data_IF_772131481043
#
_entry.id   IF_772131481043
#
_cell.length_a   1.000
_cell.length_b   1.000
_cell.length_c   1.000
_cell.angle_alpha   90.00
_cell.angle_beta   90.00
_cell.angle_gamma   90.00
#
_symmetry.space_group_name_H-M   'P 1'
#
loop_
_entity.id
_entity.type
_entity.pdbx_description
1 polymer ?
#
# COMPACT_ATOMS: atom_id res chain seq x y z
N UNK A 1 23.45 2.93 -28.19
CA UNK A 1 21.81 3.26 -28.00
C UNK A 1 20.91 3.89 -27.31
N UNK A 2 20.71 4.68 -27.65
CA UNK A 2 20.12 6.47 -27.20
C UNK A 2 18.63 5.68 -26.41
N UNK A 3 19.04 5.49 -25.22
CA UNK A 3 17.37 5.08 -24.57
C UNK A 3 16.44 6.48 -24.55
N UNK A 4 15.44 6.23 -24.94
CA UNK A 4 14.64 7.87 -24.89
C UNK A 4 13.94 7.88 -23.38
N UNK A 5 14.39 8.96 -22.86
CA UNK A 5 13.52 9.68 -21.38
C UNK A 5 12.33 9.07 -21.21
N UNK A 6 11.21 9.18 -22.40
CA UNK A 6 10.01 9.39 -22.32
C UNK A 6 9.88 7.86 -22.09
N UNK A 7 10.24 6.79 -22.54
CA UNK A 7 10.06 5.29 -22.26
C UNK A 7 10.51 4.93 -20.68
N UNK A 8 11.56 5.75 -19.95
CA UNK A 8 11.46 5.82 -18.64
C UNK A 8 11.20 6.26 -17.58
N UNK A 9 10.44 7.43 -18.07
CA UNK A 9 10.00 8.57 -16.93
C UNK A 9 8.41 8.85 -17.18
N UNK A 10 8.01 8.94 -18.38
CA UNK A 10 6.47 9.10 -18.89
C UNK A 10 5.68 8.37 -18.63
N UNK A 11 4.63 8.54 -17.98
CA UNK A 11 3.10 7.46 -17.54
C UNK A 11 2.52 7.19 -19.09
N UNK A 12 2.26 5.91 -19.04
CA UNK A 12 1.38 5.31 -20.47
C UNK A 12 2.82 5.03 -21.59
N UNK A 13 3.52 5.64 -21.66
CA UNK A 13 4.83 5.14 -22.86
C UNK A 13 5.91 4.74 -22.13
N UNK A 14 6.00 3.87 -20.49
CA UNK A 14 7.16 3.83 -19.76
C UNK A 14 6.47 2.20 -19.07
N UNK A 15 5.61 2.02 -19.98
CA UNK A 15 4.51 0.30 -19.23
C UNK A 15 5.78 -0.78 -19.09
N UNK A 16 6.57 -0.78 -19.97
CA UNK A 16 7.37 -1.89 -20.12
C UNK A 16 8.35 -2.18 -18.65
N UNK A 17 9.29 -0.74 -18.42
CA UNK A 17 9.96 -0.38 -17.40
C UNK A 17 9.14 -0.24 -16.33
N UNK A 18 7.87 0.21 -16.25
CA UNK A 18 7.47 0.72 -15.09
C UNK A 18 6.52 -0.80 -14.35
N UNK A 19 6.14 -1.81 -15.33
CA UNK A 19 5.51 -2.88 -14.50
C UNK A 19 6.65 -3.54 -14.05
N UNK A 20 7.87 -3.48 -14.68
CA UNK A 20 9.30 -4.33 -14.69
C UNK A 20 10.16 -4.01 -13.24
N UNK A 21 9.75 -2.57 -12.97
CA UNK A 21 9.94 -1.88 -11.73
C UNK A 21 9.05 -2.37 -10.19
N UNK A 22 7.60 -2.49 -10.53
CA UNK A 22 6.70 -2.71 -9.78
C UNK A 22 7.13 -4.22 -9.51
N UNK A 23 6.89 -4.93 -10.64
CA UNK A 23 7.00 -6.34 -9.94
C UNK A 23 7.85 -6.38 -8.91
N UNK A 24 9.47 -6.11 -9.53
CA UNK A 24 10.64 -6.33 -8.69
C UNK A 24 10.38 -5.69 -7.16
N UNK A 25 9.47 -4.72 -7.68
CA UNK A 25 8.99 -3.93 -5.65
C UNK A 25 8.47 -4.99 -5.41
N UNK A 26 7.39 -5.70 -5.57
CA UNK A 26 6.61 -6.77 -4.92
C UNK A 26 7.00 -7.21 -4.48
N UNK A 27 8.43 -8.19 -5.35
CA UNK A 27 9.03 -9.63 -5.41
C UNK A 27 10.19 -9.16 -3.93
N UNK A 28 10.82 -8.16 -3.49
CA UNK A 28 11.81 -7.42 -2.94
C UNK A 28 10.79 -7.45 -1.81
N UNK A 29 9.91 -6.76 -1.72
CA UNK A 29 9.31 -6.36 -0.26
C UNK A 29 8.55 -7.85 0.24
N UNK A 30 8.10 -8.94 -0.72
CA UNK A 30 7.52 -10.32 -0.26
C UNK A 30 9.27 -11.00 0.33
N UNK A 31 9.86 -10.93 -0.18
CA UNK A 31 11.52 -12.32 0.18
C UNK A 31 12.50 -11.23 0.66
N UNK A 32 12.35 -9.79 0.99
CA UNK A 32 13.78 -9.40 1.43
C UNK A 32 14.47 -9.98 2.83
N UNK A 33 13.21 -11.01 3.51
CA UNK A 33 13.97 -10.96 4.66
C UNK A 33 14.67 -12.74 4.29
N UNK A 34 14.57 -13.37 3.28
CA UNK A 34 15.18 -14.71 2.51
C UNK A 34 16.54 -13.86 2.37
N UNK A 35 16.34 -13.14 1.15
CA UNK A 35 17.41 -12.60 -0.01
C UNK A 35 18.35 -11.44 0.93
N UNK A 36 18.32 -10.73 1.51
CA UNK A 36 18.92 -10.03 2.76
C UNK A 36 19.01 -8.16 1.61
N UNK A 37 19.94 -8.02 1.77
CA UNK A 37 20.33 -6.45 1.64
C UNK A 37 20.39 -6.29 0.20
N UNK A 38 20.68 -7.37 -0.21
CA UNK A 38 20.98 -7.41 -2.11
C UNK A 38 19.50 -7.19 -2.65
N UNK A 39 18.66 -7.79 -2.26
CA UNK A 39 16.80 -7.27 -3.16
C UNK A 39 16.78 -5.97 -2.58
N UNK A 40 17.16 -5.46 -1.99
CA UNK A 40 16.84 -4.21 -1.55
C UNK A 40 17.94 -2.83 -2.19
N UNK A 41 18.91 -3.09 -2.52
CA UNK A 41 19.76 -2.67 -3.38
C UNK A 41 18.93 -2.53 -5.22
N UNK A 42 18.52 -3.39 -5.18
CA UNK A 42 17.20 -3.97 -6.40
C UNK A 42 16.26 -2.81 -6.38
N UNK A 43 15.27 -3.04 -5.46
CA UNK A 43 14.20 -2.12 -5.17
C UNK A 43 14.93 -0.85 -5.52
N UNK A 44 16.24 -0.32 -5.38
CA UNK A 44 16.70 1.26 -5.02
C UNK A 44 17.35 1.58 -6.50
N UNK A 45 17.73 0.64 -7.42
CA UNK A 45 18.00 0.58 -8.76
C UNK A 45 17.10 0.87 -9.59
N UNK A 46 15.69 0.16 -9.53
CA UNK A 46 14.79 1.14 -10.47
C UNK A 46 13.83 1.83 -10.14
N UNK A 47 14.08 2.58 -9.14
CA UNK A 47 13.85 3.84 -8.43
C UNK A 47 14.32 5.05 -8.14
N UNK A 48 15.40 5.16 -7.69
CA UNK A 48 16.30 5.89 -7.43
C UNK A 48 17.25 6.64 -8.69
N UNK A 49 17.53 6.02 -9.60
CA UNK A 49 18.20 6.15 -10.66
C UNK A 49 17.13 7.45 -11.79
N UNK A 50 16.15 7.17 -11.65
CA UNK A 50 15.07 8.82 -12.09
C UNK A 50 15.16 9.51 -11.52
N UNK A 51 16.01 9.92 -10.63
CA UNK A 51 16.29 11.00 -10.08
C UNK A 51 17.44 11.85 -11.21
N UNK A 52 18.38 11.36 -11.46
CA UNK A 52 19.60 11.53 -12.12
C UNK A 52 19.17 11.27 -13.60
N UNK A 53 17.72 10.79 -14.52
CA UNK A 53 17.30 11.39 -15.26
C UNK A 53 16.29 12.52 -15.44
N UNK A 54 15.50 13.21 -14.09
CA UNK A 54 14.94 14.25 -14.16
C UNK A 54 14.07 14.48 -12.59
N UNK A 55 15.38 14.82 -11.99
CA UNK A 55 15.56 15.15 -10.70
C UNK A 55 13.51 16.64 -10.49
N UNK A 56 13.72 16.99 -11.30
CA UNK A 56 12.64 17.92 -11.11
C UNK A 56 10.77 17.26 -11.18
N UNK A 57 11.09 16.47 -12.33
CA UNK A 57 9.82 15.53 -12.15
C UNK A 57 9.84 14.41 -10.71
N UNK A 58 10.78 13.92 -10.60
CA UNK A 58 11.06 12.65 -9.83
C UNK A 58 10.74 13.92 -8.58
N UNK A 59 11.29 14.78 -7.86
CA UNK A 59 11.34 15.33 -6.57
C UNK A 59 10.75 16.58 -6.68
N UNK A 60 10.65 17.11 -7.57
CA UNK A 60 10.19 18.83 -7.61
C UNK A 60 8.83 19.13 -6.83
N UNK A 61 7.76 18.12 -6.64
CA UNK A 61 6.90 18.63 -5.67
C UNK A 61 6.85 17.64 -4.17
N UNK A 62 8.00 17.13 -3.66
CA UNK A 62 7.77 16.52 -2.36
C UNK A 62 7.98 17.85 -1.83
N UNK A 63 8.47 18.89 -1.55
CA UNK A 63 8.46 20.15 -0.94
C UNK A 63 6.98 20.34 -0.68
N UNK A 64 6.15 20.20 -1.88
CA UNK A 64 5.17 21.06 -1.81
C UNK A 64 3.89 19.92 -0.92
N UNK A 65 4.36 18.48 -0.58
CA UNK A 65 3.37 17.97 0.73
C UNK A 65 4.24 17.53 1.82
N UNK A 66 4.73 18.09 2.54
CA UNK A 66 5.35 17.97 3.86
C UNK A 66 4.39 17.05 4.68
N UNK A 67 3.20 16.84 4.43
CA UNK A 67 2.78 15.48 5.32
C UNK A 67 3.18 13.94 4.64
N UNK A 68 3.30 13.85 3.40
CA UNK A 68 3.71 12.82 3.17
C UNK A 68 5.39 12.41 4.18
N UNK A 69 6.06 13.32 4.21
CA UNK A 69 7.80 13.11 4.84
C UNK A 69 7.18 13.43 6.20
N UNK A 70 6.23 13.80 6.77
CA UNK A 70 5.73 14.10 8.48
C UNK A 70 6.76 12.83 9.15
N UNK A 71 5.47 12.15 8.93
CA UNK A 71 5.76 10.94 9.70
C UNK A 71 7.36 10.00 9.39
N UNK A 72 7.74 9.85 7.72
CA UNK A 72 9.41 9.66 7.60
C UNK A 72 10.06 10.60 8.59
N UNK A 73 10.04 11.92 9.30
CA UNK A 73 10.97 13.60 9.36
C UNK A 73 10.41 12.95 10.84
N UNK A 74 9.34 12.50 11.39
CA UNK A 74 9.16 12.22 12.68
C UNK A 74 9.82 10.83 13.35
N UNK A 75 10.08 10.07 12.38
CA UNK A 75 10.87 8.88 12.62
C UNK A 75 12.37 9.05 12.16
N UNK A 76 13.21 9.43 12.09
CA UNK A 76 14.58 10.14 11.66
C UNK A 76 14.34 11.01 12.87
N UNK A 77 13.57 11.95 13.37
CA UNK A 77 13.84 12.82 14.38
C UNK A 77 13.86 12.22 15.73
N UNK A 78 13.05 10.66 15.86
CA UNK A 78 13.01 10.12 17.12
C UNK A 78 14.70 9.09 17.28
N UNK A 79 15.44 8.84 16.81
CA UNK A 79 16.71 9.34 17.33
C UNK A 79 16.94 9.93 18.64
N UNK A 80 17.07 10.89 18.53
CA UNK A 80 17.36 11.75 19.77
C UNK A 80 16.94 11.20 20.93
N UNK A 81 15.61 10.70 20.85
CA UNK A 81 15.46 10.10 22.47
C UNK A 81 15.05 9.05 22.38
N UNK A 82 15.29 8.05 21.41
CA UNK A 82 15.23 6.72 21.32
C UNK A 82 15.90 5.70 22.24
N UNK A 83 15.73 4.68 22.85
CA UNK A 83 16.03 4.06 23.62
C UNK A 83 17.18 2.78 23.04
N UNK A 84 16.72 3.09 21.79
CA UNK A 84 17.86 2.39 21.11
C UNK A 84 18.23 2.89 19.83
N UNK A 85 19.15 4.24 20.12
CA UNK A 85 19.19 4.93 18.68
C UNK A 85 20.38 4.65 17.52
N UNK A 86 20.97 3.41 17.83
CA UNK A 86 21.25 2.70 16.32
C UNK A 86 19.91 2.62 15.07
N UNK A 87 19.44 1.31 16.03
CA UNK A 87 18.24 0.41 15.16
C UNK A 87 17.03 1.85 14.75
N UNK A 88 17.47 2.51 15.67
CA UNK A 88 15.85 3.43 15.64
C UNK A 88 15.92 4.48 14.06
N UNK A 89 17.91 4.86 13.81
CA UNK A 89 17.97 5.63 12.84
C UNK A 89 18.35 5.19 11.57
N UNK A 90 18.82 3.65 11.56
CA UNK A 90 18.45 2.58 10.46
C UNK A 90 17.30 2.84 9.95
N UNK A 91 16.41 2.18 10.77
CA UNK A 91 14.69 1.88 10.39
C UNK A 91 14.02 2.81 9.83
N UNK A 92 14.45 4.04 10.41
CA UNK A 92 14.04 5.19 9.50
C UNK A 92 14.89 6.03 8.46
N UNK A 93 16.02 5.66 8.31
CA UNK A 93 16.74 6.16 6.95
C UNK A 93 15.67 5.45 5.85
N UNK A 94 16.02 4.33 6.35
CA UNK A 94 15.21 2.87 5.34
C UNK A 94 13.38 3.10 4.90
N UNK A 95 13.14 4.06 6.11
CA UNK A 95 11.69 4.10 5.61
C UNK A 95 11.61 5.27 5.20
N UNK A 96 12.24 6.52 5.08
CA UNK A 96 12.13 7.81 4.40
C UNK A 96 13.07 7.29 3.26
N UNK A 97 13.66 6.68 2.71
CA UNK A 97 13.74 6.08 1.46
C UNK A 97 13.17 5.53 0.60
N UNK A 98 12.31 4.99 1.28
CA UNK A 98 11.14 3.92 0.83
C UNK A 98 9.99 4.54 0.50
N UNK A 99 9.60 5.61 1.27
CA UNK A 99 8.60 6.93 0.98
C UNK A 99 8.99 7.51 -0.07
N UNK A 100 10.08 7.95 -0.40
CA UNK A 100 10.72 8.90 -1.59
C UNK A 100 10.69 7.93 -2.93
N UNK A 101 10.85 6.29 -2.58
CA UNK A 101 10.87 5.73 -4.41
C UNK A 101 9.33 5.35 -4.44
N UNK A 102 8.61 5.38 -3.48
CA UNK A 102 6.74 5.39 -3.64
C UNK A 102 6.70 6.52 -4.49
N UNK A 103 6.76 7.64 -3.51
CA UNK A 103 6.51 9.28 -4.70
C UNK A 103 7.21 8.93 -6.38
N UNK A 104 8.45 8.59 -6.01
CA UNK A 104 8.63 8.58 -7.29
C UNK A 104 8.15 7.70 -8.26
N UNK A 105 7.48 6.73 -7.52
CA UNK A 105 6.48 5.95 -8.62
C UNK A 105 5.34 6.03 -8.77
N UNK A 106 5.16 7.23 -7.79
CA UNK A 106 3.56 7.68 -8.49
C UNK A 106 3.60 8.36 -9.53
N UNK A 107 4.95 9.36 -9.73
CA UNK A 107 4.80 10.20 -10.74
C UNK A 107 5.34 9.31 -12.24
N UNK A 108 5.43 8.20 -11.66
CA UNK A 108 6.27 7.69 -13.01
C UNK A 108 5.27 6.52 -13.84
N UNK A 109 4.53 5.99 -12.76
CA UNK A 109 3.93 4.81 -12.89
C UNK A 109 2.09 5.25 -12.49
N UNK A 110 1.31 4.85 -13.99
CA UNK A 110 -0.12 4.60 -13.91
C UNK A 110 -0.46 3.84 -13.38
N UNK A 111 -2.09 3.90 -13.04
CA UNK A 111 -2.94 2.88 -12.36
C UNK A 111 -2.45 1.61 -13.68
N UNK A 112 -2.94 1.41 -14.82
CA UNK A 112 -2.65 0.58 -15.80
C UNK A 112 -0.91 -0.39 -15.41
N UNK A 113 -0.09 0.28 -15.76
CA UNK A 113 1.03 -0.13 -15.56
C UNK A 113 1.47 -0.76 -13.74
N UNK A 114 0.44 -0.35 -13.13
CA UNK A 114 0.75 -0.43 -11.62
C UNK A 114 0.11 -2.34 -11.82
N UNK A 115 -1.25 -1.88 -12.13
CA UNK A 115 -1.77 -3.01 -12.42
C UNK A 115 -1.16 -4.52 -13.05
N UNK A 116 -0.84 -4.37 -13.96
CA UNK A 116 0.50 -5.20 -14.82
C UNK A 116 1.46 -5.46 -14.49
N UNK A 117 2.57 -4.86 -13.37
CA UNK A 117 3.35 -5.10 -13.02
C UNK A 117 2.89 -5.99 -11.15
N UNK A 118 2.19 -5.28 -10.51
CA UNK A 118 1.78 -6.23 -9.72
C UNK A 118 1.51 -7.21 -9.87
N UNK A 119 -0.01 -7.38 -10.61
CA UNK A 119 -0.03 -8.49 -11.32
C UNK A 119 0.96 -9.94 -12.09
N UNK A 120 1.60 -9.61 -12.62
CA UNK A 120 2.82 -10.05 -13.00
C UNK A 120 3.79 -10.28 -11.67
N UNK A 121 4.17 -10.15 -10.66
CA UNK A 121 5.45 -9.76 -9.46
C UNK A 121 4.32 -10.68 -8.45
N UNK A 122 2.87 -10.58 -8.36
CA UNK A 122 2.04 -11.61 -7.36
C UNK A 122 2.21 -13.10 -8.21
N UNK A 123 2.21 -12.86 -9.45
CA UNK A 123 2.13 -14.62 -10.41
C UNK A 123 3.63 -15.54 -9.97
N UNK A 124 4.53 -14.46 -10.17
CA UNK A 124 5.86 -15.31 -9.58
C UNK A 124 6.16 -15.35 -8.27
N UNK A 125 5.27 -14.46 -7.39
CA UNK A 125 5.20 -14.83 -5.90
C UNK A 125 5.06 -15.75 -5.29
N UNK A 126 3.23 -15.71 -5.88
CA UNK A 126 2.26 -16.82 -5.02
C UNK A 126 3.12 -18.16 -5.70
N UNK A 127 3.08 -18.10 -7.02
CA UNK A 127 3.59 -19.46 -7.80
C UNK A 127 5.06 -19.98 -7.12
N UNK A 128 5.99 -19.30 -6.62
CA UNK A 128 7.32 -19.67 -6.04
C UNK A 128 6.73 -20.17 -4.63
N UNK A 129 5.74 -19.51 -4.33
CA UNK A 129 5.24 -20.11 -2.61
C UNK A 129 4.73 -20.91 -3.15
N UNK A 130 3.87 -21.52 -3.63
CA UNK A 130 3.38 -22.92 -4.01
C UNK A 130 3.70 -24.16 -4.39
N UNK A 131 4.98 -23.59 -4.67
CA UNK A 131 6.32 -24.70 -5.26
C UNK A 131 7.29 -24.60 -4.13
N UNK A 132 7.35 -23.88 -3.06
CA UNK A 132 8.03 -24.54 -1.81
C UNK A 132 7.14 -24.73 -0.91
N UNK A 133 6.07 -24.89 -1.13
CA UNK A 133 5.13 -25.61 -0.25
C UNK A 133 5.06 -25.54 1.78
N UNK A 134 6.13 -24.56 1.67
CA UNK A 134 6.09 -24.26 3.28
C UNK A 134 4.78 -24.30 4.01
N UNK A 135 4.76 -24.50 5.56
CA UNK A 135 3.67 -24.75 6.58
C UNK A 135 4.41 -24.49 7.81
N UNK A 136 3.47 -23.46 8.53
CA UNK A 136 4.06 -23.41 10.10
C UNK A 136 2.88 -23.49 10.97
N UNK A 137 3.82 -24.06 12.05
CA UNK A 137 2.71 -24.79 13.35
C UNK A 137 2.79 -23.44 13.99
N UNK A 138 1.17 -23.07 14.28
CA UNK A 138 0.62 -22.17 15.46
C UNK A 138 0.81 -23.04 16.55
N UNK A 139 1.49 -22.11 17.86
CA UNK A 139 1.62 -22.68 18.99
C UNK A 139 0.34 -22.30 19.92
N UNK A 140 -0.73 -21.36 19.30
CA UNK A 140 -1.77 -20.79 20.08
C UNK A 140 -3.16 -21.52 19.44
N UNK A 141 -3.20 -22.55 18.51
CA UNK A 141 -4.01 -23.20 18.44
C UNK A 141 -4.07 -24.37 17.85
N UNK A 142 -2.92 -24.86 17.78
CA UNK A 142 -2.17 -26.42 17.27
C UNK A 142 -2.22 -26.04 15.75
N UNK A 143 -2.63 -25.49 15.28
CA UNK A 143 -2.95 -25.49 13.54
C UNK A 143 -1.44 -25.38 12.92
N UNK A 144 -1.79 -25.95 11.20
CA UNK A 144 -0.81 -25.76 10.35
C UNK A 144 -1.28 -25.06 9.16
N UNK A 145 -0.81 -23.73 9.00
CA UNK A 145 -1.14 -22.71 8.30
C UNK A 145 -0.02 -22.79 6.99
N UNK A 146 -0.62 -22.92 5.49
CA UNK A 146 0.31 -22.28 4.58
C UNK A 146 0.96 -21.46 4.44
N UNK A 147 2.37 -21.32 4.27
CA UNK A 147 2.78 -19.71 4.21
C UNK A 147 3.53 -19.96 3.37
N UNK A 148 3.79 -20.97 2.59
CA UNK A 148 4.90 -21.09 1.40
C UNK A 148 6.28 -20.41 1.58
N UNK A 149 6.83 -19.67 0.48
CA UNK A 149 7.69 -18.63 0.89
C UNK A 149 7.97 -17.86 1.50
N UNK A 150 6.39 -17.16 2.34
CA UNK A 150 6.91 -16.10 3.29
C UNK A 150 7.18 -16.50 4.83
N UNK A 151 7.37 -15.36 5.46
CA UNK A 151 7.71 -15.52 6.72
C UNK A 151 6.41 -15.58 7.91
N UNK A 152 5.40 -15.63 7.33
CA UNK A 152 3.94 -15.55 8.41
C UNK A 152 2.58 -15.91 7.43
N UNK A 153 1.66 -16.05 7.58
CA UNK A 153 0.15 -16.48 7.05
C UNK A 153 -0.27 -15.42 6.41
N UNK A 154 0.21 -13.77 7.47
CA UNK A 154 -0.80 -12.81 7.10
C UNK A 154 0.39 -11.87 6.29
N UNK A 155 1.20 -12.45 5.54
CA UNK A 155 1.61 -11.80 4.70
C UNK A 155 1.62 -12.37 3.06
N UNK A 156 1.39 -14.38 3.19
CA UNK A 156 1.23 -14.64 2.22
C UNK A 156 -0.47 -14.08 2.05
N UNK A 157 -1.56 -14.17 2.87
CA UNK A 157 -2.93 -13.19 3.25
C UNK A 157 -2.71 -11.91 2.16
N UNK A 158 -2.10 -11.72 2.60
CA UNK A 158 -2.08 -10.07 2.12
C UNK A 158 -1.56 -10.04 0.64
N UNK A 159 -0.27 -10.83 0.25
CA UNK A 159 0.13 -10.82 -1.51
C UNK A 159 -1.43 -11.31 -2.25
N UNK A 160 -1.64 -12.29 -1.74
CA UNK A 160 -2.85 -13.18 -1.89
C UNK A 160 -4.65 -11.83 -2.36
N UNK A 161 -4.94 -11.11 -1.21
CA UNK A 161 -5.73 -10.25 -1.35
C UNK A 161 -5.64 -9.03 -2.17
N UNK A 162 -4.20 -8.70 -2.33
CA UNK A 162 -3.99 -7.82 -3.68
C UNK A 162 -4.11 -8.51 -5.16
N UNK A 163 -3.33 -9.57 -5.15
CA UNK A 163 -4.03 -10.43 -6.12
C UNK A 163 -5.15 -10.61 -7.10
N UNK A 164 -6.07 -10.89 -5.70
CA UNK A 164 -7.41 -10.62 -6.07
C UNK A 164 -7.92 -9.36 -6.24
N UNK A 165 -7.89 -8.49 -5.69
CA UNK A 165 -8.17 -7.01 -5.70
C UNK A 165 -7.70 -6.40 -6.90
N UNK A 166 -6.34 -6.07 -7.32
CA UNK A 166 -5.90 -5.80 -8.91
C UNK A 166 -6.11 -6.73 -9.49
N UNK A 167 -5.96 -8.01 -10.13
CA UNK A 167 -6.91 -8.84 -10.89
C UNK A 167 -7.88 -8.95 -11.49
N UNK A 168 -9.04 -8.68 -10.24
CA UNK A 168 -10.28 -8.33 -10.75
C UNK A 168 -10.41 -7.03 -11.15
N UNK A 169 -9.10 -5.91 -10.64
CA UNK A 169 -9.56 -4.59 -11.20
C UNK A 169 -9.47 -4.13 -12.33
N UNK A 170 -8.28 -4.87 -12.67
CA UNK A 170 -7.71 -5.30 -13.97
C UNK A 170 -8.31 -5.65 -15.07
N UNK A 171 -8.69 -6.72 -14.88
CA UNK A 171 -9.67 -7.87 -15.73
C UNK A 171 -11.17 -6.81 -15.81
N UNK A 172 -11.64 -6.24 -14.97
CA UNK A 172 -13.07 -5.46 -15.45
C UNK A 172 -13.33 -3.99 -15.87
N UNK A 173 -12.02 -3.31 -15.44
CA UNK A 173 -11.85 -2.14 -15.99
C UNK A 173 -11.12 -1.37 -16.81
N UNK A 174 -9.71 -2.31 -16.76
CA UNK A 174 -8.55 -1.67 -17.39
C UNK A 174 -8.07 -2.26 -18.66
N UNK A 175 -8.60 -3.69 -19.02
CA UNK A 175 -8.19 -4.89 -19.98
C UNK A 175 -9.21 -4.63 -21.02
N UNK A 176 -9.06 -4.72 -22.26
CA UNK A 176 -10.08 -5.28 -23.25
C UNK A 176 -9.66 -6.22 -23.89
N UNK A 177 -8.30 -6.73 -23.85
CA UNK A 177 -7.48 -8.08 -24.53
C UNK A 177 -8.06 -9.29 -23.51
N UNK A 178 -8.94 -10.12 -24.63
CA UNK A 178 -9.14 -11.43 -24.12
C UNK A 178 -8.23 -11.90 -23.07
N UNK A 179 -6.90 -12.58 -24.11
CA UNK A 179 -5.41 -13.31 -23.42
C UNK A 179 -5.25 -12.02 -22.20
N UNK A 180 -5.11 -11.02 -22.01
CA UNK A 180 -4.60 -10.27 -20.30
C UNK A 180 -5.59 -10.31 -19.68
N UNK A 181 -7.41 -10.52 -19.80
CA UNK A 181 -8.14 -10.80 -18.73
C UNK A 181 -7.93 -12.13 -18.39
N UNK A 182 -7.70 -13.45 -19.10
CA UNK A 182 -7.60 -14.18 -18.79
C UNK A 182 -6.41 -14.60 -17.77
N UNK A 183 -5.04 -14.25 -18.15
CA UNK A 183 -3.94 -14.13 -17.55
C UNK A 183 -3.96 -13.91 -16.28
N UNK A 184 -5.22 -12.38 -16.41
CA UNK A 184 -5.41 -11.10 -14.92
C UNK A 184 -6.35 -12.02 -14.12
N UNK A 185 -7.26 -13.39 -14.65
CA UNK A 185 -8.11 -13.87 -13.78
C UNK A 185 -7.54 -15.48 -13.56
N UNK A 186 -6.24 -16.08 -14.13
CA UNK A 186 -5.64 -16.87 -13.55
C UNK A 186 -4.71 -16.63 -12.60
N UNK A 187 -4.57 -15.37 -12.30
CA UNK A 187 -3.53 -14.47 -11.04
C UNK A 187 -4.65 -14.50 -10.02
N UNK A 188 -5.44 -14.05 -10.05
CA UNK A 188 -6.94 -14.09 -9.31
C UNK A 188 -7.31 -15.46 -8.94
N UNK A 189 -7.43 -16.56 -9.36
CA UNK A 189 -7.63 -17.95 -9.23
C UNK A 189 -6.53 -18.70 -8.02
N UNK A 190 -4.86 -17.85 -8.63
CA UNK A 190 -4.07 -18.43 -7.69
C UNK A 190 -4.19 -17.82 -6.52
N UNK A 191 -4.58 -16.39 -6.14
CA UNK A 191 -4.43 -15.62 -5.34
C UNK A 191 -5.72 -16.00 -4.16
N UNK A 192 -7.11 -16.60 -4.71
CA UNK A 192 -7.91 -17.23 -4.31
C UNK A 192 -7.30 -18.50 -3.30
N UNK A 193 -7.30 -19.38 -3.95
CA UNK A 193 -7.04 -20.58 -3.70
C UNK A 193 -5.37 -20.50 -2.61
N UNK A 194 -4.08 -19.37 -2.83
CA UNK A 194 -3.42 -19.21 -1.82
C UNK A 194 -4.06 -18.18 -0.35
N UNK A 195 -5.22 -17.73 -0.76
CA UNK A 195 -6.00 -17.00 0.16
C UNK A 195 -6.29 -17.89 1.39
N UNK A 196 -7.28 -18.55 0.91
CA UNK A 196 -8.10 -19.92 1.42
C UNK A 196 -6.72 -20.54 2.06
N UNK A 197 -6.29 -21.30 1.63
CA UNK A 197 -4.91 -21.81 1.88
C UNK A 197 -4.20 -20.99 3.43
N UNK A 198 -3.83 -19.81 3.19
CA UNK A 198 -3.47 -19.38 4.60
C UNK A 198 -3.76 -19.31 5.61
N UNK A 199 -5.01 -19.41 5.80
CA UNK A 199 -5.95 -19.10 6.84
C UNK A 199 -5.80 -17.90 7.53
N UNK A 200 -5.16 -16.79 7.08
CA UNK A 200 -5.24 -15.73 7.53
C UNK A 200 -6.60 -14.82 7.70
N UNK A 201 -7.20 -14.51 9.09
CA UNK A 201 -8.60 -14.30 8.65
C UNK A 201 -8.50 -12.74 8.65
N UNK A 202 -7.49 -11.73 9.32
CA UNK A 202 -7.24 -10.41 8.28
C UNK A 202 -7.52 -10.12 7.26
N UNK A 203 -7.08 -11.66 6.49
CA UNK A 203 -6.75 -11.19 4.89
C UNK A 203 -8.14 -11.81 4.16
N UNK A 204 -8.67 -12.96 4.82
CA UNK A 204 -9.99 -13.73 4.52
C UNK A 204 -10.56 -12.73 4.67
N UNK A 205 -11.31 -11.55 5.86
CA UNK A 205 -12.42 -10.78 5.91
C UNK A 205 -12.24 -9.75 4.89
N UNK A 206 -10.75 -9.26 4.93
CA UNK A 206 -10.29 -7.90 4.56
C UNK A 206 -10.83 -7.58 2.97
N UNK A 207 -10.51 -8.94 1.99
CA UNK A 207 -10.53 -8.73 0.59
C UNK A 207 -12.08 -8.83 0.58
N UNK A 208 -13.00 -9.77 0.53
CA UNK A 208 -14.35 -9.76 -0.08
C UNK A 208 -14.99 -8.46 0.44
N UNK A 209 -14.87 -7.70 1.83
CA UNK A 209 -15.45 -6.31 2.17
C UNK A 209 -14.31 -5.39 1.03
N UNK A 210 -13.14 -5.50 0.62
CA UNK A 210 -12.69 -4.14 -0.37
C UNK A 210 -12.75 -4.70 -1.79
N UNK A 211 -13.31 -5.91 -1.97
CA UNK A 211 -13.86 -6.20 -3.28
C UNK A 211 -15.26 -5.54 -3.41
N UNK A 212 -16.45 -5.95 -2.35
CA UNK A 212 -17.78 -5.49 -2.16
C UNK A 212 -17.73 -3.98 -2.48
N UNK A 213 -16.92 -3.50 -1.65
CA UNK A 213 -16.68 -1.82 -1.67
C UNK A 213 -16.13 -1.26 -3.03
N UNK A 214 -15.30 -1.89 -3.17
CA UNK A 214 -15.25 -1.72 -5.05
C UNK A 214 -16.37 -1.68 -5.75
N UNK A 215 -17.03 -2.79 -5.55
CA UNK A 215 -18.46 -2.97 -6.36
C UNK A 215 -19.34 -2.35 -6.38
N UNK A 216 -19.82 -1.93 -5.37
CA UNK A 216 -20.60 -0.78 -4.64
C UNK A 216 -20.49 0.32 -5.47
N UNK A 217 -19.23 0.85 -5.31
CA UNK A 217 -19.00 1.89 -5.72
C UNK A 217 -18.87 2.13 -6.77
N UNK A 218 -18.36 1.35 -7.77
CA UNK A 218 -18.81 0.93 -9.41
C UNK A 218 -20.05 1.24 -9.94
N UNK A 219 -21.35 0.31 -9.05
CA UNK A 219 -22.49 0.80 -9.16
C UNK A 219 -22.43 2.06 -8.98
N UNK A 220 -22.09 3.44 -8.47
CA UNK A 220 -22.22 4.35 -8.14
C UNK A 220 -22.54 5.03 -9.92
N UNK A 221 -20.90 4.42 -10.59
CA UNK A 221 -20.46 5.54 -11.87
C UNK A 221 -22.31 5.34 -12.46
N UNK A 222 -22.71 4.89 -12.68
CA UNK A 222 -24.15 4.85 -13.74
C UNK A 222 -24.92 6.04 -13.23
N UNK A 223 -24.82 6.87 -12.29
CA UNK A 223 -25.95 7.79 -11.43
C UNK A 223 -25.29 8.97 -11.41
N UNK A 224 -25.62 10.32 -12.02
CA UNK A 224 -25.75 11.94 -11.96
C UNK A 224 -25.07 12.15 -9.98
N UNK A 225 -23.48 12.50 -10.29
CA UNK A 225 -22.95 13.12 -9.05
C UNK A 225 -23.93 13.60 -7.92
N UNK A 226 -24.94 14.10 -8.22
CA UNK A 226 -26.08 14.40 -6.81
C UNK A 226 -26.48 12.95 -6.10
N UNK A 227 -26.84 12.25 -7.30
CA UNK A 227 -27.49 11.07 -6.99
C UNK A 227 -26.22 10.02 -6.08
N UNK A 228 -25.07 10.07 -6.89
CA UNK A 228 -23.95 9.11 -6.68
C UNK A 228 -23.50 9.54 -5.07
N UNK A 229 -23.75 11.16 -4.56
CA UNK A 229 -23.78 11.39 -3.08
C UNK A 229 -25.04 10.81 -2.49
N UNK A 230 -26.07 10.91 -2.75
CA UNK A 230 -27.21 10.62 -1.81
C UNK A 230 -26.95 9.02 -1.48
N UNK A 231 -26.68 8.06 -2.66
CA UNK A 231 -26.61 6.59 -2.31
C UNK A 231 -25.70 6.12 -2.16
N UNK A 232 -24.41 7.35 -1.88
CA UNK A 232 -23.05 7.14 -0.93
C UNK A 232 -23.40 7.15 0.27
N UNK A 233 -24.12 8.39 0.60
CA UNK A 233 -24.36 8.42 1.93
C UNK A 233 -25.28 7.25 2.52
N UNK A 234 -26.34 7.08 1.96
CA UNK A 234 -27.49 5.94 2.28
C UNK A 234 -26.43 4.96 2.62
N UNK A 235 -25.96 3.86 1.76
CA UNK A 235 -24.65 3.16 1.97
C UNK A 235 -24.12 2.63 2.49
N UNK A 236 -23.18 3.94 2.94
CA UNK A 236 -22.53 4.47 4.83
C UNK A 236 -23.43 4.17 5.61
N UNK A 237 -24.54 4.46 5.62
CA UNK A 237 -25.24 4.48 6.81
C UNK A 237 -25.98 2.92 6.92
N UNK A 238 -25.79 2.89 5.77
CA UNK A 238 -26.51 0.85 5.85
C UNK A 238 -25.34 0.20 6.77
N UNK A 239 -24.01 0.48 6.03
CA UNK A 239 -22.86 -0.39 6.23
C UNK A 239 -22.47 -0.16 7.78
N UNK A 240 -22.78 0.61 8.36
CA UNK A 240 -22.94 1.28 9.62
C UNK A 240 -24.19 0.39 10.53
N UNK A 241 -25.12 0.72 10.47
CA UNK A 241 -26.12 0.00 10.83
C UNK A 241 -26.21 -1.60 10.95
N UNK A 242 -25.72 -2.31 9.67
CA UNK A 242 -25.09 -3.32 9.75
C UNK A 242 -24.06 -3.80 10.24
N UNK A 243 -22.91 -3.33 10.78
CA UNK A 243 -21.75 -3.26 11.89
C UNK A 243 -22.56 -3.29 13.26
N UNK A 244 -23.10 -2.58 13.40
CA UNK A 244 -23.59 -2.23 14.71
C UNK A 244 -24.98 -3.53 14.88
N UNK A 245 -25.37 -3.99 13.89
CA UNK A 245 -26.28 -5.48 14.47
C UNK A 245 -25.33 -6.72 14.39
N UNK A 246 -24.46 -6.41 13.43
CA UNK A 246 -23.33 -7.50 13.55
C UNK A 246 -22.73 -7.66 14.79
N UNK A 247 -22.16 -6.74 15.51
CA UNK A 247 -21.61 -6.52 16.43
C UNK A 247 -22.88 -6.87 17.50
N UNK A 248 -23.81 -6.95 17.44
CA UNK A 248 -24.99 -7.16 18.64
C UNK A 248 -25.39 -8.37 18.77
N UNK A 249 -25.44 -9.09 17.57
CA UNK A 249 -25.24 -10.51 17.81
C UNK A 249 -24.29 -11.91 17.49
N UNK A 250 -22.89 -10.92 18.16
CA UNK A 250 -22.01 -11.82 18.07
C UNK A 250 -21.45 -12.13 17.08
N UNK A 251 -21.67 -11.68 16.01
CA UNK A 251 -21.14 -12.34 14.57
C UNK A 251 -19.54 -12.65 14.26
N UNK A 252 -18.92 -11.35 15.39
CA UNK A 252 -17.16 -11.02 15.15
C UNK A 252 -16.96 -12.62 15.91
N UNK A 253 -17.97 -13.27 16.57
CA UNK A 253 -17.17 -14.01 17.28
C UNK A 253 -17.60 -15.77 16.51
N UNK A 254 -19.22 -15.45 16.16
CA UNK A 254 -19.00 -16.75 14.93
C UNK A 254 -18.15 -16.41 13.93
N UNK A 255 -17.92 -15.49 13.43
CA UNK A 255 -16.57 -15.51 12.16
C UNK A 255 -15.95 -15.62 13.01
N UNK A 256 -15.06 -15.77 14.07
CA UNK A 256 -13.74 -16.33 14.93
C UNK A 256 -13.83 -17.44 14.93
N UNK A 257 -14.74 -18.28 15.26
CA UNK A 257 -15.42 -20.14 15.47
C UNK A 257 -14.85 -20.40 14.08
N UNK A 258 -15.74 -19.92 13.08
CA UNK A 258 -15.61 -20.75 11.50
C UNK A 258 -14.14 -20.61 11.41
N UNK A 259 -13.03 -20.10 11.55
CA UNK A 259 -11.77 -19.90 11.78
C UNK A 259 -10.94 -20.87 12.41
N UNK A 260 -11.98 -21.30 13.54
CA UNK A 260 -11.11 -22.69 14.60
C UNK A 260 -10.33 -21.65 15.60
N UNK A 261 -10.46 -20.09 15.80
CA UNK A 261 -9.87 -19.44 16.05
C UNK A 261 -10.83 -18.31 17.60
N UNK A 262 -11.29 -19.47 18.46
CA UNK A 262 -11.63 -19.16 19.65
C UNK A 262 -10.39 -18.09 20.93
N UNK A 263 -9.17 -18.77 20.30
CA UNK A 263 -8.32 -18.07 20.89
C UNK A 263 -7.62 -16.68 20.13
N UNK A 264 -7.36 -16.38 19.75
CA UNK A 264 -7.12 -15.51 18.58
C UNK A 264 -7.27 -14.16 19.02
N UNK A 265 -8.50 -13.60 19.14
CA UNK A 265 -8.70 -12.45 20.03
C UNK A 265 -8.31 -11.88 21.28
N UNK A 266 -8.75 -13.04 22.27
CA UNK A 266 -8.07 -13.18 23.44
C UNK A 266 -6.08 -12.88 23.59
N UNK A 267 -5.63 -14.00 22.60
CA UNK A 267 -4.30 -13.07 22.86
C UNK A 267 -3.98 -12.50 22.05
N UNK A 268 -5.05 -11.27 21.28
CA UNK A 268 -4.52 -9.99 20.41
C UNK A 268 -5.40 -8.75 21.06
N UNK A 269 -6.62 -9.00 22.37
CA UNK A 269 -6.79 -8.06 23.18
C UNK A 269 -5.84 -7.68 24.67
N UNK A 270 -5.53 -9.67 24.53
CA UNK A 270 -4.12 -8.86 26.31
C UNK A 270 -2.63 -8.52 25.18
N UNK A 271 -2.87 -8.91 24.19
CA UNK A 271 -1.50 -7.97 23.07
C UNK A 271 -1.11 -6.54 23.06
N UNK A 272 -2.44 -6.23 22.96
CA UNK A 272 -3.12 -4.58 22.23
C UNK A 272 -3.54 -3.98 23.73
N UNK A 273 -3.93 -4.95 24.94
CA UNK A 273 -3.68 -4.03 26.01
C UNK A 273 -2.20 -3.92 26.67
N UNK A 274 -1.11 -4.89 26.66
CA UNK A 274 -0.05 -4.64 26.98
C UNK A 274 0.75 -3.39 25.84
N UNK A 275 -0.03 -3.32 24.80
CA UNK A 275 0.94 -2.13 24.01
C UNK A 275 0.12 -0.59 24.25
N UNK A 276 -1.22 -1.01 24.96
CA UNK A 276 -1.62 0.80 25.70
C UNK A 276 -0.84 0.91 26.78
N UNK A 277 -0.56 0.00 27.62
CA UNK A 277 -0.24 -0.07 29.18
C UNK A 277 1.74 1.16 28.41
N UNK A 278 2.35 -0.25 27.66
CA UNK A 278 3.63 0.69 27.22
C UNK A 278 3.19 1.86 27.06
N UNK A 279 2.26 2.08 26.14
CA UNK A 279 2.31 3.20 25.33
C UNK A 279 1.94 4.52 26.33
N UNK A 280 1.53 4.16 27.81
CA UNK A 280 1.27 5.07 28.94
C UNK A 280 2.01 5.50 29.40
N UNK A 281 3.57 5.18 29.54
CA UNK A 281 4.48 5.47 29.98
C UNK A 281 5.41 6.68 29.15
N UNK A 282 4.84 6.69 27.83
CA UNK A 282 5.74 7.54 27.03
C UNK A 282 4.64 7.83 26.19
N UNK A 283 3.84 8.65 26.29
CA UNK A 283 2.61 9.22 25.96
C UNK A 283 2.52 9.74 24.36
N UNK A 284 3.48 10.67 24.88
CA UNK A 284 3.45 12.05 23.51
C UNK A 284 4.47 11.59 22.10
N UNK A 285 5.58 11.11 22.27
CA UNK A 285 6.63 10.79 21.57
C UNK A 285 7.45 9.04 21.40
N UNK A 286 6.74 8.61 22.62
CA UNK A 286 7.04 6.84 22.24
C UNK A 286 8.51 6.31 22.77
N UNK A 287 8.52 5.15 22.35
CA UNK A 287 10.00 4.82 22.75
C UNK A 287 11.09 5.07 21.78
N UNK A 288 10.90 5.50 20.89
CA UNK A 288 11.65 5.25 19.54
C UNK A 288 11.05 4.71 18.18
N UNK A 289 11.08 5.60 17.14
CA UNK A 289 10.89 3.97 16.38
C UNK A 289 11.62 2.67 15.61
N UNK A 290 10.73 1.65 15.79
CA UNK A 290 11.23 0.78 15.85
C UNK A 290 12.29 0.01 17.04
N UNK A 291 12.37 0.58 18.15
CA UNK A 291 13.11 0.50 18.98
C UNK A 291 12.36 -0.43 20.45
N UNK A 292 11.07 -0.16 20.24
CA UNK A 292 10.25 -1.27 21.21
C UNK A 292 10.81 -2.91 20.97
N UNK A 293 10.47 -3.67 19.47
CA UNK A 293 10.61 -5.03 19.41
C UNK A 293 12.05 -5.02 18.92
N UNK A 294 13.00 -5.30 19.71
CA UNK A 294 14.16 -5.33 20.15
C UNK A 294 14.84 -6.46 21.05
N UNK A 295 16.12 -6.93 20.89
CA UNK A 295 16.29 -7.82 21.48
C UNK A 295 17.33 -7.41 22.88
N UNK A 296 16.43 -8.10 23.67
CA UNK A 296 17.05 -7.04 25.41
C UNK A 296 16.33 -6.02 25.82
N UNK A 297 15.10 -5.75 24.93
CA UNK A 297 14.14 -4.95 25.78
C UNK A 297 13.17 -5.61 26.44
N UNK A 298 13.11 -5.39 27.58
CA UNK A 298 12.60 -5.82 28.57
C UNK A 298 11.22 -6.33 28.71
N UNK A 299 10.82 -5.47 27.93
CA UNK A 299 9.37 -5.72 27.76
C UNK A 299 8.50 -6.85 26.25
N UNK A 300 10.11 -6.66 25.56
CA UNK A 300 9.33 -7.52 24.13
C UNK A 300 10.12 -8.97 24.40
N UNK A 301 11.37 -8.90 25.17
CA UNK A 301 11.43 -10.54 26.15
C UNK A 301 10.24 -10.95 26.93
N UNK A 302 9.80 -9.97 27.64
CA UNK A 302 8.79 -10.91 27.91
C UNK A 302 7.18 -11.40 27.12
N UNK A 303 7.19 -10.47 26.40
CA UNK A 303 5.95 -10.33 25.20
C UNK A 303 6.30 -11.90 24.52
N UNK A 304 7.42 -12.02 24.16
CA UNK A 304 8.20 -13.05 23.15
C UNK A 304 8.08 -14.73 23.60
N UNK A 305 8.53 -14.68 24.95
CA UNK A 305 8.19 -15.58 26.00
C UNK A 305 7.25 -16.16 26.20
N UNK A 306 5.80 -15.22 26.48
CA UNK A 306 4.60 -15.39 26.49
C UNK A 306 3.83 -15.78 25.20
N UNK A 307 4.22 -15.44 24.45
CA UNK A 307 3.40 -15.67 23.22
C UNK A 307 4.76 -16.91 22.31
N UNK A 308 5.98 -17.60 23.08
CA UNK A 308 6.39 -18.57 22.30
C UNK A 308 6.77 -18.13 20.89
N UNK A 309 7.78 -16.90 20.97
CA UNK A 309 8.20 -16.64 19.98
C UNK A 309 9.80 -16.85 19.97
N UNK A 310 10.43 -17.91 19.74
CA UNK A 310 11.95 -18.07 20.16
C UNK A 310 12.96 -17.52 19.15
N UNK A 311 12.31 -17.14 18.45
CA UNK A 311 13.04 -16.56 17.12
C UNK A 311 13.31 -14.87 17.77
N UNK A 312 12.76 -14.45 18.38
CA UNK A 312 13.08 -12.70 19.24
C UNK A 312 12.65 -11.92 18.41
N UNK A 313 12.12 -11.82 16.93
CA UNK A 313 12.26 -11.20 15.85
C UNK A 313 11.00 -11.93 15.22
N UNK A 314 10.61 -10.38 14.13
CA UNK A 314 9.38 -10.48 12.83
C UNK A 314 8.34 -10.56 13.86
N UNK A 315 8.01 -9.99 15.48
CA UNK A 315 6.69 -9.91 15.91
C UNK A 315 6.25 -8.09 16.33
N UNK A 316 5.17 -8.26 16.27
CA UNK A 316 4.36 -6.65 16.61
C UNK A 316 3.11 -6.65 17.22
N UNK A 317 2.89 -5.38 17.39
CA UNK A 317 0.85 -5.57 18.58
C UNK A 317 0.07 -6.07 17.25
N UNK A 318 0.49 -5.84 16.11
CA UNK A 318 -0.69 -6.61 15.11
C UNK A 318 -2.13 -5.20 14.84
N UNK A 319 -1.33 -4.62 15.50
CA UNK A 319 -2.45 -2.70 15.28
C UNK A 319 -1.74 -2.26 15.17
N UNK A 320 -2.01 -1.62 13.97
CA UNK A 320 -0.81 -0.45 13.22
C UNK A 320 -1.12 0.80 14.43
N UNK A 321 -2.21 1.35 14.45
CA UNK A 321 -2.71 2.39 15.64
C UNK A 321 -1.37 2.31 16.93
N UNK A 322 -1.65 0.70 17.70
CA UNK A 322 -1.13 0.55 18.92
C UNK A 322 0.56 0.39 18.81
N UNK A 323 0.80 -0.05 17.54
CA UNK A 323 2.07 0.13 17.36
C UNK A 323 2.68 1.36 17.11
N UNK A 324 1.95 2.18 16.50
CA UNK A 324 2.54 3.75 16.54
C UNK A 324 2.48 4.51 17.83
N UNK A 325 1.34 4.38 18.73
CA UNK A 325 1.40 4.84 19.86
C UNK A 325 2.63 4.31 20.74
N UNK A 326 3.29 3.24 20.38
CA UNK A 326 4.03 2.45 21.60
C UNK A 326 5.47 3.54 21.08
N UNK A 327 5.77 3.13 19.59
CA UNK A 327 7.19 4.16 19.17
C UNK A 327 6.86 5.34 19.00
N UNK A 328 6.04 5.74 18.20
CA UNK A 328 5.89 7.35 18.45
C UNK A 328 4.86 7.97 19.08
N UNK A 329 4.23 7.50 20.01
CA UNK A 329 3.37 8.71 20.79
C UNK A 329 2.22 8.95 19.91
N UNK A 330 1.37 9.48 20.77
CA UNK A 330 0.19 10.56 19.67
C UNK A 330 0.82 11.40 19.35
N UNK A 331 2.06 12.07 19.25
CA UNK A 331 2.34 12.28 17.76
C UNK A 331 2.91 11.80 16.41
N UNK A 332 3.53 10.66 16.61
CA UNK A 332 3.21 9.66 14.83
C UNK A 332 1.89 9.01 14.82
N UNK A 333 1.42 8.99 15.60
CA UNK A 333 -0.25 7.85 15.39
C UNK A 333 -1.22 9.22 14.79
N UNK A 334 -1.29 10.23 14.98
CA UNK A 334 -1.85 11.16 14.54
C UNK A 334 -1.38 11.81 12.93
N UNK A 335 0.14 11.64 13.12
CA UNK A 335 0.65 11.91 11.75
C UNK A 335 0.75 10.77 10.64
N UNK A 336 -0.13 9.37 11.21
CA UNK A 336 -0.14 8.55 10.21
C UNK A 336 -2.04 8.66 9.98
N UNK A 337 -3.01 8.98 10.84
CA UNK A 337 -4.17 8.47 10.71
C UNK A 337 -4.70 9.85 10.29
N UNK A 338 -4.37 10.83 10.14
CA UNK A 338 -5.05 12.59 9.73
C UNK A 338 -4.30 12.29 8.19
N UNK A 339 -3.32 12.28 7.75
CA UNK A 339 -3.51 11.84 6.50
C UNK A 339 -3.94 11.12 5.57
N UNK A 340 -4.58 9.63 6.32
CA UNK A 340 -4.89 8.47 5.79
C UNK A 340 -6.53 9.03 5.51
N UNK A 341 -7.31 9.58 6.59
CA UNK A 341 -8.16 9.99 6.56
C UNK A 341 -8.70 11.18 5.35
N UNK A 342 -7.94 11.97 5.40
CA UNK A 342 -7.18 12.81 4.43
C UNK A 342 -7.45 12.17 3.01
N UNK A 343 -6.63 11.46 2.56
CA UNK A 343 -6.46 11.10 0.95
C UNK A 343 -8.11 9.90 1.22
N UNK A 344 -8.41 9.36 1.77
CA UNK A 344 -9.95 8.73 1.45
C UNK A 344 -10.71 9.81 1.55
N UNK A 345 -10.62 10.79 2.05
CA UNK A 345 -12.01 11.96 1.95
C UNK A 345 -11.71 12.18 0.06
N UNK A 346 -9.96 11.95 -0.29
CA UNK A 346 -9.92 13.00 -1.57
C UNK A 346 -9.92 11.69 -2.33
N UNK A 347 -10.23 10.46 -2.26
CA UNK A 347 -10.48 9.36 -3.29
C UNK A 347 -12.19 9.54 -3.76
N UNK A 348 -12.33 9.68 -2.11
CA UNK A 348 -13.90 9.43 -2.04
C UNK A 348 -14.86 10.55 -3.10
N UNK A 349 -14.29 11.71 -2.62
CA UNK A 349 -14.43 13.08 -3.42
C UNK A 349 -14.28 12.98 -4.76
N UNK A 350 -13.23 12.45 -5.30
CA UNK A 350 -13.01 12.18 -6.99
C UNK A 350 -14.11 11.53 -7.17
N UNK A 351 -14.38 10.22 -6.61
CA UNK A 351 -15.20 9.51 -7.23
C UNK A 351 -16.88 9.99 -7.10
N UNK A 352 -16.96 10.65 -6.48
CA UNK A 352 -18.64 11.62 -6.48
C UNK A 352 -18.75 12.63 -7.29
N UNK A 353 -17.77 12.99 -8.18
CA UNK A 353 -17.70 14.28 -9.07
C UNK A 353 -17.04 13.30 -10.50
N UNK A 354 -17.51 14.30 -11.34
CA UNK A 354 -17.46 13.62 -12.80
C UNK A 354 -16.18 13.96 -13.30
N UNK A 355 -14.75 13.65 -12.50
CA UNK A 355 -13.89 13.35 -12.45
C UNK A 355 -12.93 12.10 -13.43
N UNK A 356 -12.06 11.77 -13.81
CA UNK A 356 -11.33 10.37 -13.54
C UNK A 356 -11.30 9.45 -12.63
N UNK A 357 -12.56 8.35 -12.81
CA UNK A 357 -13.41 7.95 -11.81
C UNK A 357 -12.30 6.21 -11.72
N UNK A 358 -12.12 5.77 -12.67
CA UNK A 358 -10.72 4.31 -13.05
C UNK A 358 -10.58 4.61 -11.85
N UNK A 359 -9.10 5.42 -12.06
CA UNK A 359 -7.89 5.56 -10.71
C UNK A 359 -8.44 5.70 -9.62
N UNK A 360 -9.35 6.28 -9.50
CA UNK A 360 -10.22 7.21 -7.98
C UNK A 360 -10.81 6.02 -7.32
N UNK A 361 -10.87 5.01 -7.92
CA UNK A 361 -11.72 3.56 -7.79
C UNK A 361 -10.49 2.73 -7.14
N UNK A 362 -10.11 2.50 -8.02
CA UNK A 362 -8.65 1.63 -7.56
C UNK A 362 -7.76 1.79 -6.31
N UNK A 363 -7.81 3.52 -6.17
CA UNK A 363 -6.95 3.73 -5.09
C UNK A 363 -7.82 3.38 -3.68
N UNK A 364 -9.45 3.88 -3.90
CA UNK A 364 -10.39 3.35 -3.12
C UNK A 364 -10.23 2.17 -2.88
N UNK A 365 -10.27 1.02 -3.32
CA UNK A 365 -9.93 -0.46 -3.19
C UNK A 365 -9.09 -0.67 -2.52
N UNK A 366 -7.54 0.21 -3.08
CA UNK A 366 -6.32 -0.19 -2.00
C UNK A 366 -6.64 0.09 -0.60
N UNK A 367 -7.05 1.14 -0.66
CA UNK A 367 -6.83 2.35 0.23
C UNK A 367 -7.85 1.20 1.82
N UNK A 368 -9.21 1.24 1.14
CA UNK A 368 -9.89 0.67 2.24
C UNK A 368 -9.21 -1.30 2.63
N UNK A 369 -8.55 -1.77 1.57
CA UNK A 369 -7.74 -2.96 2.14
C UNK A 369 -6.91 -2.63 3.17
N UNK A 370 -6.07 -1.42 2.87
CA UNK A 370 -5.12 -1.03 3.76
C UNK A 370 -5.99 -0.64 5.25
N UNK A 371 -6.75 0.15 4.85
CA UNK A 371 -7.21 0.67 6.31
C UNK A 371 -8.27 -0.64 7.23
N UNK A 372 -8.51 -1.57 6.64
CA UNK A 372 -9.13 -2.65 7.01
C UNK A 372 -8.32 -4.05 8.24
N UNK A 373 -6.95 -3.82 7.13
CA UNK A 373 -5.84 -4.67 7.37
C UNK A 373 -5.19 -3.63 8.80
N UNK A 374 -5.14 -2.53 9.02
CA UNK A 374 -4.22 -1.60 9.95
C UNK A 374 -4.84 -2.02 11.21
N UNK A 375 -6.40 -2.33 11.30
CA UNK A 375 -6.66 -3.10 12.68
C UNK A 375 -5.86 -4.15 13.53
N UNK A 376 -5.33 -4.56 12.21
CA UNK A 376 -5.08 -6.14 12.57
C UNK A 376 -4.10 -6.51 12.25
N UNK A 377 -3.07 -5.55 11.69
CA UNK A 377 -1.43 -5.95 11.32
C UNK A 377 -1.17 -5.08 10.50
N UNK A 378 0.72 -4.87 10.87
CA UNK A 378 1.32 -3.39 10.87
C UNK A 378 1.94 -3.40 9.45
N UNK A 379 0.89 -3.23 8.11
CA UNK A 379 1.28 -3.38 7.12
C UNK A 379 1.64 -1.99 6.24
N UNK A 380 1.61 -0.76 7.39
CA UNK A 380 1.81 0.56 6.68
C UNK A 380 3.02 1.44 7.38
N UNK A 381 3.08 0.88 8.71
CA UNK A 381 4.65 1.38 9.33
C UNK A 381 5.99 0.80 9.16
N UNK A 382 5.98 -0.08 8.68
CA UNK A 382 7.74 -0.56 8.05
C UNK A 382 8.13 -0.16 7.06
N UNK A 383 9.65 -0.01 6.51
CA UNK A 383 10.38 -0.08 5.48
C UNK A 383 9.91 -0.94 4.91
N UNK A 384 10.19 -0.95 3.46
CA UNK A 384 10.58 -2.43 2.43
C UNK A 384 8.97 -3.28 2.49
N UNK A 385 8.07 -2.84 2.86
CA UNK A 385 6.46 -3.50 2.82
C UNK A 385 5.81 -2.87 2.13
N UNK A 386 4.98 -4.11 1.16
CA UNK A 386 3.84 -3.65 0.00
C UNK A 386 3.10 -2.57 0.64
N UNK A 387 2.65 -2.52 1.87
CA UNK A 387 1.13 -1.96 2.31
C UNK A 387 1.82 0.12 1.99
N UNK A 388 2.90 0.10 2.90
CA UNK A 388 3.18 1.57 2.97
C UNK A 388 3.84 2.01 1.83
N UNK A 389 4.42 1.25 0.46
CA UNK A 389 4.33 1.36 -0.14
C UNK A 389 3.34 2.22 -1.58
N UNK A 390 2.36 1.36 -1.22
CA UNK A 390 1.04 1.51 -1.88
C UNK A 390 -0.01 2.48 -0.91
N UNK A 391 0.40 2.78 0.18
CA UNK A 391 -0.38 4.21 0.77
C UNK A 391 0.14 5.34 0.36
N UNK A 392 1.74 5.30 0.46
CA UNK A 392 2.26 6.93 -0.38
C UNK A 392 2.12 7.12 -1.83
N UNK A 393 2.32 5.62 -2.53
CA UNK A 393 1.84 5.57 -3.66
C UNK A 393 0.64 6.41 -3.94
N UNK A 394 -0.54 5.26 -3.77
CA UNK A 394 -2.54 6.52 -3.60
C UNK A 394 -2.07 7.97 -3.11
N UNK A 395 -1.24 8.63 -2.21
CA UNK A 395 -1.07 9.78 -1.53
C UNK A 395 -0.50 10.59 -2.70
N UNK A 396 0.67 10.12 -3.03
CA UNK A 396 1.40 11.02 -4.32
C UNK A 396 0.42 11.14 -5.57
N UNK A 397 -0.17 10.25 -6.11
CA UNK A 397 -1.36 10.11 -7.31
C UNK A 397 -2.63 11.36 -6.82
N UNK A 398 -3.13 10.88 -5.25
CA UNK A 398 -4.16 11.70 -5.21
C UNK A 398 -4.11 13.01 -5.46
N UNK A 399 -2.80 13.83 -4.96
CA UNK A 399 -2.43 15.15 -5.05
C UNK A 399 -1.57 15.92 -6.17
N UNK A 400 -1.17 14.64 -7.41
CA UNK A 400 -1.26 15.36 -8.41
C UNK A 400 -1.90 16.18 -8.92
N UNK A 401 -2.10 17.09 -9.95
CA UNK A 401 -2.72 18.23 -10.55
C UNK A 401 -3.55 17.32 -12.16
N UNK A 402 -4.73 17.50 -12.19
CA UNK A 402 -5.85 16.21 -12.86
C UNK A 402 -5.17 16.34 -14.28
N UNK A 403 -4.67 17.62 -14.87
CA UNK A 403 -3.39 17.44 -16.15
C UNK A 403 -2.30 16.45 -16.27
N UNK A 404 -1.82 16.33 -14.76
CA UNK A 404 -0.61 15.24 -15.08
C UNK A 404 -1.34 13.60 -14.75
N UNK A 405 -2.23 13.04 -14.42
CA UNK A 405 -2.86 12.07 -14.48
C UNK A 405 -3.53 11.47 -15.39
N UNK A 406 -3.93 11.96 -16.31
CA UNK A 406 -4.29 11.64 -17.66
C UNK A 406 -2.97 11.27 -18.24
N UNK A 407 -2.81 9.82 -18.93
CA UNK A 407 -1.92 8.97 -19.53
C UNK A 407 -2.12 10.25 -21.05
N UNK A 408 -0.66 10.67 -21.21
CA UNK A 408 -0.63 11.38 -22.30
C UNK A 408 -1.09 10.68 -23.61
N UNK A 409 -1.99 11.23 -24.16
CA UNK A 409 -2.53 10.88 -25.43
C UNK A 409 -1.51 11.13 -26.15
N UNK A 410 -1.25 10.56 -27.44
CA UNK A 410 -0.32 10.55 -28.60
C UNK A 410 -0.58 11.98 -29.10
N UNK A 411 -1.79 12.17 -29.43
CA UNK A 411 -2.42 13.25 -29.77
C UNK A 411 -1.84 14.89 -29.52
N UNK A 412 -1.82 15.10 -27.69
CA UNK A 412 -1.35 16.50 -27.64
C UNK A 412 0.10 17.17 -27.68
N UNK A 413 1.18 16.39 -28.23
CA UNK A 413 2.12 16.75 -28.89
C UNK A 413 2.21 17.54 -29.92
N UNK A 414 1.48 19.16 -29.20
CA UNK A 414 2.07 20.23 -30.89
C UNK A 414 3.49 20.27 -30.75
N UNK A 415 4.76 20.06 -31.90
CA UNK A 415 5.98 20.64 -31.65
C UNK A 415 5.98 22.53 -31.90
N UNK A 416 6.96 23.24 -30.80
CA UNK A 416 6.55 24.16 -31.39
C UNK A 416 6.99 24.97 -32.42
N UNK A 417 5.77 25.48 -33.05
CA UNK A 417 5.34 25.76 -34.50
C UNK A 417 6.71 26.68 -35.02
N UNK A 418 7.64 26.17 -36.15
CA UNK A 418 8.81 27.11 -36.51
C UNK A 418 8.72 28.31 -36.47
N UNK A 419 9.39 29.40 -36.38
CA UNK A 419 9.50 30.52 -35.93
C UNK A 419 9.47 31.04 -37.82
N UNK A 420 8.95 31.36 -38.46
CA UNK A 420 8.57 31.56 -39.93
C UNK A 420 9.28 33.08 -40.08
N UNK A 421 10.36 33.72 -40.57
CA UNK A 421 11.31 35.11 -40.37
C UNK A 421 9.97 35.60 -41.09
N UNK A 422 9.65 36.72 -40.84
CA UNK A 422 8.79 37.68 -41.82
C UNK A 422 9.52 37.98 -42.69
N UNK A 423 9.44 37.51 -44.15
CA UNK A 423 9.92 38.62 -44.92
C UNK A 423 8.90 40.13 -45.48
N UNK A 424 9.15 41.08 -44.62
CA UNK A 424 8.93 42.45 -44.93
C UNK A 424 8.75 42.43 -46.50
N UNK A 425 7.46 42.31 -47.28
CA UNK A 425 7.57 43.39 -48.94
C UNK A 425 6.98 44.54 -48.19
N UNK A 426 7.64 45.91 -48.28
CA UNK A 426 6.95 46.85 -48.06
C UNK A 426 6.47 47.45 -49.50
N UNK A 427 5.17 48.18 -49.51
CA UNK A 427 5.28 49.01 -50.62
C UNK A 427 5.93 50.07 -51.03
N UNK A 428 5.91 50.60 -52.55
CA UNK A 428 6.88 51.36 -52.71
C UNK A 428 7.27 52.80 -52.25
N UNK A 429 8.29 53.54 -53.02
CA UNK A 429 8.23 54.70 -53.04
C UNK A 429 8.74 55.52 -54.47
N UNK A 430 8.20 56.41 -55.38
CA UNK A 430 8.83 57.09 -56.15
C UNK A 430 9.72 58.09 -55.80
N UNK A 431 10.92 58.26 -56.52
CA UNK A 431 10.84 59.57 -57.00
C UNK A 431 12.69 59.47 -57.33
#
# INVERSE_FOLDING_TARGET
>A
MRIRKSSLVEPGRNTLYGAFAVAVSFFVFAYSFRIGQISILMYYAVWLPLVLVDYRFALGRLARSPQLLAFAFLACLSYFWSDVPDVTLRAALQYLTHVVCAVIAARVIDARTLCIGAIAGIAVILGYSMLQGGYVYDALDGSYSFVGAFGSKNQLGFYASLGVLLGCYFALFLTRSRIARLLALGVVALSAVSLVLSQSATSMLATPAAIAMVIAIAGLEAFSPTHRRIFFAAGLALAGTAVLAALNVGAVDMVLGAFGKDSTLTGRTYLWQQGIDAAANTPLLGVGYAAYWVQGFSEAERLWNEFYIPARTGFHFHNTYIEALVETGYVGAVMIVLPLLAILRLCIARLLSDGDWTEALLQTGLLALLVIRSFFEVDILQPYVIGSFLLYYCWARAKEPAALRRPGSAADWRPPSPSIPSNGIGPGIQA
#
